data_IF_246866377036
#
_entry.id   IF_246866377036
#
_cell.length_a   1.000
_cell.length_b   1.000
_cell.length_c   1.000
_cell.angle_alpha   90.00
_cell.angle_beta   90.00
_cell.angle_gamma   90.00
#
_symmetry.space_group_name_H-M   'P 1'
#
loop_
_entity.id
_entity.type
_entity.pdbx_description
1 polymer ?
#
# COMPACT_ATOMS: atom_id res chain seq x y z
N UNK A 1 1.04 -12.35 -19.68
CA UNK A 1 1.31 -12.09 -18.80
C UNK A 1 -0.08 -11.46 -17.27
N UNK A 2 -0.30 -12.72 -16.67
CA UNK A 2 -1.96 -12.24 -16.15
C UNK A 2 -2.18 -11.14 -15.37
N UNK A 3 -2.99 -10.54 -15.92
CA UNK A 3 -3.49 -9.20 -15.63
C UNK A 3 -3.83 -9.21 -14.50
N UNK A 4 -2.73 -8.19 -13.67
CA UNK A 4 -2.85 -7.84 -11.97
C UNK A 4 -4.04 -7.68 -11.59
N UNK A 5 -4.93 -6.98 -12.56
CA UNK A 5 -6.12 -5.77 -12.50
C UNK A 5 -7.53 -6.90 -12.33
N UNK A 6 -7.40 -8.13 -12.96
CA UNK A 6 -8.00 -9.05 -12.68
C UNK A 6 -8.09 -9.77 -11.09
N UNK A 7 -7.02 -9.73 -10.35
CA UNK A 7 -6.82 -10.00 -8.95
C UNK A 7 -8.18 -9.24 -8.32
N UNK A 8 -9.22 -9.72 -7.38
CA UNK A 8 -10.34 -9.44 -6.78
C UNK A 8 -9.08 -8.73 -5.78
N UNK A 9 -10.10 -7.47 -5.18
CA UNK A 9 -9.37 -6.18 -4.25
C UNK A 9 -9.07 -7.48 -2.84
N UNK A 10 -10.41 -7.97 -2.57
CA UNK A 10 -10.53 -8.88 -1.12
C UNK A 10 -9.60 -9.74 -1.34
N UNK A 11 -9.07 -10.55 -2.20
CA UNK A 11 -7.83 -12.07 -2.14
C UNK A 11 -6.66 -10.73 -1.77
N UNK A 12 -6.04 -9.55 -2.23
CA UNK A 12 -5.26 -8.50 -1.77
C UNK A 12 -5.42 -8.37 -0.09
N UNK A 13 -6.69 -7.52 0.25
CA UNK A 13 -6.93 -7.32 2.00
C UNK A 13 -6.86 -8.81 2.52
N UNK A 14 -7.02 -10.51 2.04
CA UNK A 14 -6.57 -11.37 2.90
C UNK A 14 -5.21 -11.47 3.04
N UNK A 15 -4.54 -11.18 2.14
CA UNK A 15 -3.24 -11.80 1.84
C UNK A 15 -2.50 -10.66 2.69
N UNK A 16 -3.42 -9.15 2.88
CA UNK A 16 -2.20 -8.40 3.97
C UNK A 16 -2.55 -8.90 5.18
N UNK A 17 -3.45 -9.23 5.37
CA UNK A 17 -3.75 -9.57 6.73
C UNK A 17 -3.55 -11.47 7.05
N UNK A 18 -2.74 -11.83 6.46
CA UNK A 18 -2.51 -13.42 6.36
C UNK A 18 -0.46 -12.73 6.85
N UNK A 19 -0.63 -13.12 8.27
CA UNK A 19 0.74 -13.18 8.72
C UNK A 19 1.86 -14.43 8.34
N UNK A 20 0.92 -15.75 8.08
CA UNK A 20 1.42 -17.16 8.16
C UNK A 20 1.83 -17.19 6.55
N UNK A 21 1.58 -16.63 5.81
CA UNK A 21 1.90 -16.43 4.75
C UNK A 21 2.67 -15.40 3.76
N UNK A 22 4.33 -15.37 3.17
CA UNK A 22 4.18 -14.88 2.49
C UNK A 22 3.64 -13.78 1.58
N UNK A 23 3.50 -12.53 1.56
CA UNK A 23 3.30 -11.54 0.88
C UNK A 23 3.71 -11.64 -0.35
N UNK A 24 2.94 -11.60 -1.38
CA UNK A 24 2.93 -11.53 -2.70
C UNK A 24 3.49 -10.47 -3.46
N UNK A 25 4.81 -10.23 -4.02
CA UNK A 25 5.08 -8.38 -4.75
C UNK A 25 4.10 -8.32 -5.69
N UNK A 26 3.75 -9.18 -6.49
CA UNK A 26 3.15 -8.90 -7.27
C UNK A 26 1.84 -8.29 -7.04
N UNK A 27 1.54 -8.14 -6.01
CA UNK A 27 0.02 -7.70 -5.29
C UNK A 27 -0.25 -6.19 -5.22
N UNK A 28 1.71 -5.73 -5.34
CA UNK A 28 1.76 -4.28 -4.83
C UNK A 28 1.16 -3.47 -6.45
N UNK A 29 1.29 -3.95 -7.01
CA UNK A 29 0.72 -3.27 -8.57
C UNK A 29 -1.29 -2.85 -8.17
N UNK A 30 -1.15 -3.84 -7.64
CA UNK A 30 -3.35 -3.91 -7.41
C UNK A 30 -3.56 -2.03 -6.49
N UNK A 31 -2.56 -2.06 -5.82
CA UNK A 31 -2.37 -0.95 -4.79
C UNK A 31 -2.42 0.73 -5.64
N UNK A 32 -1.81 0.55 -6.94
CA UNK A 32 -1.60 1.74 -7.80
C UNK A 32 -2.89 2.69 -8.22
N UNK A 33 -3.11 3.67 -8.23
CA UNK A 33 -4.37 4.69 -8.19
C UNK A 33 -5.76 4.24 -7.53
N UNK A 34 -4.91 3.71 -6.14
CA UNK A 34 -6.51 3.03 -5.32
C UNK A 34 -7.11 3.93 -5.08
N UNK A 35 -8.68 4.25 -5.15
CA UNK A 35 -9.74 4.83 -5.01
C UNK A 35 -11.32 4.42 -4.88
N UNK A 36 -12.24 5.06 -4.26
CA UNK A 36 -13.33 4.84 -4.29
C UNK A 36 -13.59 3.78 -3.04
N UNK A 37 -14.41 2.74 -3.21
CA UNK A 37 -14.56 1.76 -2.11
C UNK A 37 -13.30 1.02 -1.94
N UNK A 38 -12.63 0.70 -2.70
CA UNK A 38 -11.09 -0.07 -2.54
C UNK A 38 -10.20 0.59 -1.80
N UNK A 39 -9.91 1.78 -1.78
CA UNK A 39 -9.39 2.73 -0.90
C UNK A 39 -9.84 2.82 0.70
N UNK A 40 -11.35 2.95 0.47
CA UNK A 40 -11.83 2.88 1.81
C UNK A 40 -11.79 1.50 2.80
N UNK A 41 -12.05 -0.14 1.78
CA UNK A 41 -11.90 -0.72 2.05
C UNK A 41 -10.64 -0.99 3.03
N UNK A 42 -9.17 -0.77 1.92
CA UNK A 42 -7.80 -0.77 2.31
C UNK A 42 -7.85 0.10 3.98
N UNK A 43 -8.05 1.09 4.06
CA UNK A 43 -8.03 2.14 5.22
C UNK A 43 -8.55 1.44 6.50
N UNK A 44 -9.77 0.95 6.12
CA UNK A 44 -10.53 0.36 7.39
C UNK A 44 -9.83 -1.09 7.67
N UNK A 45 -8.92 -1.75 7.09
CA UNK A 45 -8.49 -2.93 7.05
C UNK A 45 -7.27 -2.63 7.73
N UNK A 46 -6.42 -1.38 7.36
CA UNK A 46 -5.25 -0.34 7.62
C UNK A 46 -4.49 -1.07 9.64
N UNK A 47 -5.53 -0.56 10.12
CA UNK A 47 -5.32 -0.98 11.57
C UNK A 47 -5.65 -1.99 12.37
N UNK A 48 -6.01 -3.54 11.55
CA UNK A 48 -5.56 -4.69 11.83
C UNK A 48 -4.44 -5.25 11.09
N UNK A 49 -4.12 -4.74 10.34
CA UNK A 49 -2.40 -5.51 9.99
C UNK A 49 -1.65 -5.57 11.06
N UNK A 50 -1.06 -6.13 11.18
CA UNK A 50 0.36 -6.32 12.02
C UNK A 50 1.11 -5.26 11.88
N UNK A 51 1.71 -4.59 12.80
CA UNK A 51 2.72 -3.02 12.98
C UNK A 51 3.91 -3.66 11.51
N UNK A 52 4.88 -4.68 11.66
CA UNK A 52 5.65 -5.21 10.75
C UNK A 52 5.26 -5.12 9.34
N UNK A 53 3.87 -5.39 9.29
CA UNK A 53 2.88 -5.61 7.78
C UNK A 53 3.54 -3.77 6.97
N UNK A 54 2.55 -3.53 7.81
CA UNK A 54 2.35 -2.29 7.49
C UNK A 54 4.05 -1.16 7.00
N UNK A 55 4.89 -1.39 8.01
CA UNK A 55 5.86 -1.13 8.47
C UNK A 55 6.50 -1.33 6.60
N UNK A 56 6.54 -2.69 6.38
CA UNK A 56 6.75 -3.48 4.98
C UNK A 56 6.71 -3.17 3.91
N UNK A 57 4.87 -3.15 3.97
CA UNK A 57 4.07 -2.53 3.16
C UNK A 57 4.28 -1.23 2.62
N UNK A 58 4.72 -0.21 3.01
CA UNK A 58 5.09 1.13 2.91
C UNK A 58 6.18 1.24 2.28
N UNK A 59 7.65 0.25 3.22
CA UNK A 59 8.91 0.52 2.42
C UNK A 59 8.98 0.02 1.12
N UNK A 60 7.99 -1.12 0.44
CA UNK A 60 7.92 -1.73 -0.66
C UNK A 60 7.44 -0.58 -1.65
N UNK A 61 6.46 0.06 -1.33
CA UNK A 61 5.26 1.14 -2.07
C UNK A 61 6.37 2.11 -2.21
N UNK A 62 7.17 2.82 -1.41
CA UNK A 62 7.91 3.54 -1.31
C UNK A 62 9.02 3.31 -2.66
N UNK A 63 9.93 1.83 -2.51
CA UNK A 63 10.72 1.26 -3.53
C UNK A 63 10.05 1.47 -4.90
N UNK A 64 9.13 0.68 -4.80
CA UNK A 64 8.47 0.23 -6.36
C UNK A 64 7.44 1.99 -6.95
N UNK A 65 7.55 2.76 -6.25
CA UNK A 65 7.44 3.98 -6.36
C UNK A 65 8.39 4.81 -7.06
N UNK A 66 9.57 4.80 -6.38
CA UNK A 66 10.38 5.77 -6.91
C UNK A 66 11.30 5.35 -8.02
N UNK A 67 10.84 3.96 -8.88
CA UNK A 67 11.77 3.01 -9.67
C UNK A 67 10.73 3.46 -10.97
N UNK A 68 9.61 2.96 -10.73
CA UNK A 68 8.30 3.42 -11.86
C UNK A 68 7.53 4.93 -11.45
N UNK A 69 7.67 5.61 -12.51
CA UNK A 69 7.01 7.13 -12.25
C UNK A 69 5.64 6.91 -12.79
N UNK A 70 5.14 5.51 -13.34
CA UNK A 70 3.72 5.46 -13.98
C UNK A 70 3.00 4.69 -12.93
N UNK A 71 3.19 4.41 -11.53
CA UNK A 71 2.83 4.09 -10.28
C UNK A 71 2.89 4.83 -9.13
N UNK A 72 1.50 5.48 -8.82
CA UNK A 72 1.25 5.89 -7.80
C UNK A 72 0.31 5.82 -6.50
N UNK A 73 0.97 5.74 -5.64
CA UNK A 73 0.38 5.58 -4.54
C UNK A 73 0.39 6.38 -3.24
N UNK A 74 0.04 7.21 -4.11
CA UNK A 74 -0.52 8.71 -3.42
C UNK A 74 -1.53 8.87 -2.12
N UNK A 75 -2.36 8.22 -2.92
CA UNK A 75 -3.67 8.18 -2.04
C UNK A 75 -3.53 7.29 -0.42
N UNK A 76 -3.06 6.37 -0.80
CA UNK A 76 -2.44 5.19 0.33
C UNK A 76 -1.61 6.49 1.39
N UNK A 77 -0.57 6.75 0.58
CA UNK A 77 -0.25 7.62 1.52
C UNK A 77 -0.63 8.81 2.53
N UNK A 78 -1.69 9.45 1.57
CA UNK A 78 -2.12 10.64 2.42
C UNK A 78 -3.14 10.22 3.36
N UNK A 79 -3.64 8.70 2.98
CA UNK A 79 -4.82 8.28 3.79
C UNK A 79 -3.94 7.79 5.54
N UNK A 80 -2.69 6.86 5.35
CA UNK A 80 -1.73 6.89 6.62
C UNK A 80 -0.81 7.76 7.01
N UNK A 81 -0.39 8.79 6.54
CA UNK A 81 0.32 10.21 7.17
C UNK A 81 -0.10 9.94 8.62
N UNK A 82 -1.44 9.98 8.83
CA UNK A 82 -1.76 9.76 9.97
C UNK A 82 -1.34 8.90 11.79
N UNK A 83 -0.63 7.84 11.10
CA UNK A 83 -0.23 5.87 11.70
C UNK A 83 0.12 6.68 13.16
N UNK A 84 -0.37 5.95 13.87
CA UNK A 84 0.39 5.91 15.03
C UNK A 84 2.02 5.60 15.18
N UNK A 85 2.44 4.69 14.00
CA UNK A 85 3.92 4.46 13.83
C UNK A 85 4.29 5.44 13.89
N UNK A 86 5.42 5.99 13.75
CA UNK A 86 6.71 7.07 12.95
C UNK A 86 7.25 6.41 12.28
N UNK A 87 7.52 5.54 11.66
CA UNK A 87 8.25 4.62 10.52
C UNK A 87 7.21 4.49 9.47
N UNK A 88 5.98 3.94 9.65
CA UNK A 88 4.80 4.29 8.72
C UNK A 88 4.43 6.21 8.04
N UNK A 89 4.71 6.61 9.27
CA UNK A 89 4.45 8.43 8.58
C UNK A 89 5.51 8.86 8.19
N UNK A 90 6.54 8.40 8.30
CA UNK A 90 7.85 8.97 7.60
C UNK A 90 7.73 8.63 6.01
N UNK A 91 7.48 6.95 5.80
CA UNK A 91 7.36 6.70 4.85
C UNK A 91 6.31 6.92 4.07
N UNK A 92 5.32 7.11 4.48
CA UNK A 92 3.80 8.04 3.83
C UNK A 92 4.54 9.81 3.62
N UNK A 93 5.10 10.55 4.42
CA UNK A 93 5.95 11.41 4.09
C UNK A 93 6.61 11.74 2.27
N UNK A 94 7.57 10.52 3.08
CA UNK A 94 8.80 10.45 1.54
C UNK A 94 7.59 9.72 0.38
N UNK A 95 6.75 9.30 -0.05
CA UNK A 95 6.34 8.93 -1.25
C UNK A 95 5.88 10.47 -1.30
N UNK A 96 4.62 11.10 -0.24
CA UNK A 96 4.03 12.40 -0.78
C UNK A 96 4.97 13.24 -1.35
N UNK A 97 6.20 13.54 -0.98
CA UNK A 97 7.14 14.55 -1.53
C UNK A 97 7.60 14.18 -2.60
N UNK A 98 7.52 13.02 -3.16
CA UNK A 98 7.89 12.96 -4.61
C UNK A 98 6.92 13.38 -5.62
N UNK A 99 5.76 13.96 -4.82
CA UNK A 99 4.35 14.38 -5.97
C UNK A 99 3.89 15.66 -5.49
N UNK A 100 5.09 16.63 -4.50
CA UNK A 100 4.87 17.70 -4.48
C UNK A 100 5.73 18.57 -5.86
N UNK A 101 4.64 19.25 -7.04
CA UNK A 101 5.13 20.52 -7.56
C UNK A 101 4.79 21.59 -7.21
#
# INVERSE_FOLDING_TARGET
>A
MDDISELPFQTLIDALLDEDTPFNPRYLYRLTDLEGDELNLFIQTWPQMALWRRQALMEDLNELGSVDDLLSFENIARSVIVDEDPQVRLLAVQILWEFEE
#
